data_IF_126932198514
#
_entry.id   IF_126932198514
#
_cell.length_a   1.000
_cell.length_b   1.000
_cell.length_c   1.000
_cell.angle_alpha   90.00
_cell.angle_beta   90.00
_cell.angle_gamma   90.00
#
_symmetry.space_group_name_H-M   'P 1'
#
loop_
_entity.id
_entity.type
_entity.pdbx_description
1 polymer ?
#
# COMPACT_ATOMS: atom_id res chain seq x y z
N UNK A 1 19.86 17.94 24.37
CA UNK A 1 20.02 16.43 23.71
C UNK A 1 19.21 16.83 22.20
N UNK A 2 20.63 17.15 21.23
CA UNK A 2 20.10 17.34 19.80
C UNK A 2 20.29 15.74 19.33
N UNK A 3 19.68 15.51 18.36
CA UNK A 3 19.57 14.59 17.50
C UNK A 3 20.64 14.64 16.51
N UNK A 4 21.49 13.50 16.85
CA UNK A 4 22.61 12.91 16.05
C UNK A 4 22.78 13.20 14.39
N UNK A 5 21.90 13.26 13.98
CA UNK A 5 21.26 12.55 12.87
C UNK A 5 20.21 13.70 11.43
N UNK A 6 20.79 14.99 12.17
CA UNK A 6 19.76 15.96 11.14
C UNK A 6 18.55 15.51 10.70
N UNK A 7 17.86 14.98 11.44
CA UNK A 7 16.69 14.17 10.82
C UNK A 7 15.36 14.96 11.30
N UNK A 8 14.75 15.50 10.38
CA UNK A 8 13.65 15.89 10.18
C UNK A 8 12.25 15.31 10.59
N UNK A 9 12.51 13.99 10.92
CA UNK A 9 11.07 13.30 11.11
C UNK A 9 11.54 12.39 12.45
N UNK A 10 12.35 13.20 13.11
CA UNK A 10 12.40 12.57 14.79
C UNK A 10 11.23 13.25 15.65
N UNK A 11 10.09 12.39 16.01
CA UNK A 11 9.65 13.07 16.61
C UNK A 11 9.55 13.44 17.44
N UNK A 12 11.19 13.88 18.45
CA UNK A 12 11.50 14.56 19.63
C UNK A 12 11.85 16.08 18.98
N UNK A 13 11.96 16.22 17.63
CA UNK A 13 12.23 17.31 16.85
C UNK A 13 11.44 17.87 16.29
N UNK A 14 10.01 17.01 16.68
CA UNK A 14 8.78 17.82 15.22
C UNK A 14 8.15 19.21 16.26
N UNK A 15 8.13 20.15 15.66
CA UNK A 15 7.14 21.06 16.07
C UNK A 15 5.74 20.37 16.67
N UNK A 16 4.82 21.28 17.72
CA UNK A 16 4.16 20.74 18.47
C UNK A 16 2.85 20.78 17.50
N UNK A 17 2.58 21.43 16.31
CA UNK A 17 1.70 21.42 15.34
C UNK A 17 1.94 19.85 14.17
N UNK A 18 2.99 18.82 14.55
CA UNK A 18 2.83 18.37 13.86
C UNK A 18 3.21 17.24 14.65
N UNK A 19 3.31 17.14 16.03
CA UNK A 19 2.96 16.02 17.37
C UNK A 19 1.22 15.60 16.51
N UNK A 20 0.20 16.17 16.20
CA UNK A 20 -0.72 16.04 16.16
C UNK A 20 -0.83 15.22 15.30
N UNK A 21 -0.11 15.45 14.41
CA UNK A 21 0.07 14.68 12.59
C UNK A 21 0.71 13.17 12.83
N UNK A 22 1.81 12.98 14.04
CA UNK A 22 2.03 11.59 14.36
C UNK A 22 1.15 11.05 14.89
N UNK A 23 0.49 11.75 16.04
CA UNK A 23 -0.69 11.27 16.52
C UNK A 23 -1.81 10.98 16.00
N UNK A 24 -2.46 11.53 15.16
CA UNK A 24 -3.35 11.03 13.83
C UNK A 24 -2.38 9.56 13.15
N UNK A 25 -1.52 9.41 12.83
CA UNK A 25 -1.06 8.19 11.59
C UNK A 25 -1.34 6.97 12.57
N UNK A 26 -0.93 7.31 14.25
CA UNK A 26 -0.77 6.23 14.90
C UNK A 26 -1.98 5.65 15.47
N UNK A 27 -2.99 6.84 15.79
CA UNK A 27 -4.59 6.59 15.74
C UNK A 27 -5.21 5.43 14.72
N UNK A 28 -4.49 6.10 13.37
CA UNK A 28 -5.08 5.62 12.32
C UNK A 28 -5.17 4.16 11.80
N UNK A 29 -3.58 3.89 12.37
CA UNK A 29 -2.79 2.68 12.44
C UNK A 29 -3.82 1.20 13.30
N UNK A 30 -4.10 1.78 14.22
CA UNK A 30 -4.83 1.37 15.57
C UNK A 30 -5.85 1.09 14.92
N UNK A 31 -6.85 1.97 15.00
CA UNK A 31 -8.18 1.86 13.79
C UNK A 31 -8.28 0.76 12.44
N UNK A 32 -7.13 0.86 12.01
CA UNK A 32 -6.90 -0.07 10.65
C UNK A 32 -6.83 -1.44 11.18
N UNK A 33 -6.18 -1.59 12.32
CA UNK A 33 -5.69 -3.02 12.68
C UNK A 33 -6.60 -3.96 13.18
N UNK A 34 -7.67 -3.15 14.00
CA UNK A 34 -9.18 -3.18 14.52
C UNK A 34 -9.97 -3.61 13.12
N UNK A 35 -10.26 -2.64 12.10
CA UNK A 35 -11.05 -3.23 11.08
C UNK A 35 -10.52 -4.42 10.27
N UNK A 36 -9.17 -4.28 10.40
CA UNK A 36 -8.50 -5.74 9.61
C UNK A 36 -8.89 -7.22 10.43
N UNK A 37 -9.04 -6.97 11.71
CA UNK A 37 -9.65 -7.90 12.11
C UNK A 37 -11.31 -8.62 11.81
N UNK A 38 -11.84 -7.51 12.19
CA UNK A 38 -13.79 -7.30 12.22
C UNK A 38 -13.90 -7.54 10.65
N UNK A 39 -13.12 -7.47 9.35
CA UNK A 39 -13.28 -7.56 8.02
C UNK A 39 -12.78 -8.79 7.28
N UNK A 40 -12.13 -9.87 8.34
CA UNK A 40 -11.49 -10.72 7.97
C UNK A 40 -9.75 -10.61 7.06
N UNK A 41 -9.34 -9.74 7.46
CA UNK A 41 -8.36 -8.86 6.34
C UNK A 41 -8.59 -8.73 5.09
N UNK A 42 -9.97 -8.05 4.63
CA UNK A 42 -9.77 -7.16 3.80
C UNK A 42 -9.52 -5.88 3.70
N UNK A 43 -8.66 -5.65 3.00
CA UNK A 43 -7.46 -4.52 3.22
C UNK A 43 -8.51 -3.02 3.11
N UNK A 44 -8.81 -3.08 1.89
CA UNK A 44 -9.81 -1.86 1.37
C UNK A 44 -10.43 -1.57 1.71
N UNK A 45 -11.79 -2.49 2.52
CA UNK A 45 -12.79 -1.88 3.50
C UNK A 45 -12.30 -1.50 5.12
N UNK A 46 -10.72 -1.90 5.18
CA UNK A 46 -10.27 -1.64 6.75
C UNK A 46 -9.94 -0.52 6.39
N UNK A 47 -9.23 -0.02 5.06
CA UNK A 47 -8.44 1.57 5.16
C UNK A 47 -9.75 2.33 5.06
N UNK A 48 -10.84 1.80 4.31
CA UNK A 48 -12.30 3.15 4.09
C UNK A 48 -13.01 2.92 5.63
N UNK A 49 -12.96 1.85 6.19
CA UNK A 49 -13.24 2.52 8.01
C UNK A 49 -12.28 3.06 8.84
N UNK A 50 -10.92 2.79 8.58
CA UNK A 50 -10.53 3.61 9.17
C UNK A 50 -10.17 5.25 8.86
N UNK A 51 -10.05 5.50 7.76
CA UNK A 51 -10.43 7.08 6.77
C UNK A 51 -11.53 7.57 7.59
N UNK A 52 -12.81 6.48 7.61
CA UNK A 52 -14.37 7.20 7.93
C UNK A 52 -14.07 7.92 9.46
N UNK A 53 -13.15 7.20 10.07
CA UNK A 53 -13.64 7.15 11.39
C UNK A 53 -12.28 8.96 11.51
N UNK A 54 -10.85 8.50 11.22
CA UNK A 54 -10.48 9.85 11.07
C UNK A 54 -11.14 10.71 10.40
N UNK A 55 -11.57 10.87 9.40
CA UNK A 55 -12.10 12.43 8.95
C UNK A 55 -13.36 12.72 10.09
N UNK A 56 -13.73 11.85 10.58
CA UNK A 56 -14.71 12.58 11.36
C UNK A 56 -14.42 12.80 12.85
N UNK A 57 -12.93 12.19 13.07
CA UNK A 57 -13.22 12.71 14.85
C UNK A 57 -11.96 13.43 14.36
N UNK A 58 -10.81 13.46 13.46
CA UNK A 58 -9.53 14.26 13.05
C UNK A 58 -9.75 15.09 11.82
N UNK A 59 -10.82 15.86 11.41
CA UNK A 59 -11.20 16.85 10.58
C UNK A 59 -10.16 17.69 9.82
N UNK A 60 -9.38 17.79 11.11
CA UNK A 60 -8.58 19.55 10.61
C UNK A 60 -7.07 18.69 10.28
N UNK A 61 -7.01 17.84 10.99
CA UNK A 61 -5.64 17.25 10.58
C UNK A 61 -5.72 16.49 8.82
N UNK A 62 -6.97 15.75 8.89
CA UNK A 62 -7.22 14.92 7.58
C UNK A 62 -7.40 16.19 6.06
N UNK A 63 -7.97 16.91 6.70
CA UNK A 63 -8.06 17.81 5.20
C UNK A 63 -6.96 18.64 5.02
N UNK A 64 -5.93 19.35 5.86
CA UNK A 64 -5.44 20.42 5.89
C UNK A 64 -3.54 19.55 6.29
N UNK A 65 -3.59 18.29 6.46
CA UNK A 65 -1.96 17.91 6.52
C UNK A 65 -1.94 17.01 5.77
N UNK A 66 -2.51 16.60 4.75
CA UNK A 66 -2.63 15.39 3.99
C UNK A 66 -1.04 15.04 3.46
N UNK A 67 -0.49 16.06 3.02
CA UNK A 67 0.59 16.26 2.34
C UNK A 67 1.65 15.98 3.28
N UNK A 68 1.55 16.34 4.41
CA UNK A 68 2.30 15.40 5.59
C UNK A 68 2.48 14.44 6.01
N UNK A 69 1.06 14.36 5.84
CA UNK A 69 0.93 12.55 6.70
C UNK A 69 1.40 11.99 5.24
N UNK A 70 1.55 11.83 4.59
CA UNK A 70 2.15 11.41 3.01
C UNK A 70 3.30 10.88 3.24
N UNK A 71 4.15 12.56 3.41
CA UNK A 71 5.66 12.71 3.22
C UNK A 71 6.13 11.62 4.74
N UNK A 72 5.55 12.09 5.72
CA UNK A 72 5.80 11.29 6.76
C UNK A 72 5.87 9.45 6.43
N UNK A 73 4.98 8.77 6.31
CA UNK A 73 4.80 7.68 5.92
C UNK A 73 5.40 7.39 5.23
N UNK A 74 6.04 7.80 3.71
CA UNK A 74 7.35 7.44 2.94
C UNK A 74 8.42 7.56 3.54
N UNK A 75 8.97 8.63 4.59
CA UNK A 75 9.84 8.67 5.38
C UNK A 75 9.92 7.69 6.19
N UNK A 76 9.16 7.23 6.72
CA UNK A 76 9.08 6.15 8.39
C UNK A 76 9.17 4.86 7.36
N UNK A 77 8.68 4.88 6.06
CA UNK A 77 8.94 3.82 5.26
C UNK A 77 10.03 2.99 4.96
N UNK A 78 10.35 4.53 4.39
CA UNK A 78 11.66 4.42 4.18
C UNK A 78 12.87 4.03 5.10
N UNK A 79 13.10 4.37 6.42
CA UNK A 79 13.66 4.09 7.53
C UNK A 79 13.35 2.49 7.77
N UNK A 80 12.44 2.30 7.83
CA UNK A 80 12.43 0.55 8.36
C UNK A 80 12.72 -0.45 7.57
N UNK A 81 12.33 0.18 6.40
CA UNK A 81 12.79 -0.79 4.78
C UNK A 81 14.37 -1.25 4.73
N UNK A 82 15.41 -0.02 5.01
CA UNK A 82 16.35 0.38 5.46
C UNK A 82 16.96 -0.69 6.20
N UNK A 83 16.21 -0.48 7.17
CA UNK A 83 16.55 -0.84 8.35
C UNK A 83 16.27 -2.74 8.53
N UNK A 84 15.47 -2.94 7.31
CA UNK A 84 14.74 -4.76 7.44
C UNK A 84 14.07 -5.23 7.55
N UNK A 85 13.35 -4.08 8.31
CA UNK A 85 11.77 -4.34 8.52
C UNK A 85 10.91 -4.16 7.61
N UNK A 86 10.69 -5.03 6.43
CA UNK A 86 10.48 -4.58 5.56
C UNK A 86 8.45 -4.95 5.27
N UNK A 87 7.74 -6.03 6.38
CA UNK A 87 6.74 -5.99 6.93
C UNK A 87 5.89 -4.47 7.24
N UNK A 88 6.38 -3.90 8.29
CA UNK A 88 6.38 -2.55 8.73
C UNK A 88 6.25 -1.38 7.72
N UNK A 89 7.33 -1.47 6.87
CA UNK A 89 7.71 -0.77 6.03
C UNK A 89 6.43 -1.04 4.64
N UNK A 90 6.32 -1.97 4.06
CA UNK A 90 4.87 -2.19 3.56
C UNK A 90 3.63 -1.33 3.52
N UNK A 91 3.53 -1.09 4.99
CA UNK A 91 1.86 -0.92 5.26
C UNK A 91 2.46 0.53 5.53
N UNK A 92 3.77 0.99 5.63
CA UNK A 92 3.46 2.48 5.55
C UNK A 92 3.45 2.93 4.07
N UNK A 93 4.34 2.51 3.29
CA UNK A 93 3.86 2.36 1.80
C UNK A 93 2.62 2.18 1.45
N UNK A 94 1.75 1.24 1.76
CA UNK A 94 0.59 1.24 1.31
C UNK A 94 -0.53 2.35 1.77
N UNK A 95 0.07 2.66 3.03
CA UNK A 95 -1.10 3.45 3.11
C UNK A 95 -0.91 5.44 3.07
N UNK A 96 0.83 5.74 2.23
CA UNK A 96 1.25 7.00 1.74
C UNK A 96 0.21 6.70 0.72
N UNK A 97 -0.02 5.91 0.04
CA UNK A 97 -0.03 5.70 -1.52
C UNK A 97 -1.76 5.45 -1.29
N UNK A 98 -2.28 5.13 -0.61
CA UNK A 98 -3.77 4.90 -0.48
C UNK A 98 -4.23 6.53 -0.10
N UNK A 99 -3.58 7.32 0.90
CA UNK A 99 -3.84 8.37 1.47
C UNK A 99 -3.78 9.64 -0.13
N UNK A 100 -2.69 9.31 -0.88
CA UNK A 100 -2.01 10.41 -1.90
C UNK A 100 -3.22 9.76 -2.88
N UNK A 101 -4.15 8.54 -2.94
CA UNK A 101 -5.11 8.54 -3.92
C UNK A 101 -6.63 8.96 -3.65
N UNK A 102 -6.90 8.97 -1.93
CA UNK A 102 -8.12 9.70 -1.93
C UNK A 102 -7.85 11.13 -1.65
N UNK A 103 -6.78 11.60 -1.78
CA UNK A 103 -6.37 13.20 -1.42
C UNK A 103 -6.48 13.67 -3.23
N UNK A 104 -6.19 13.13 -4.04
CA UNK A 104 -6.09 13.62 -5.14
C UNK A 104 -7.55 13.71 -5.66
N UNK A 105 -7.53 14.54 -6.79
CA UNK A 105 -8.88 14.92 -7.84
C UNK A 105 -8.78 13.74 -8.86
N UNK A 106 -7.75 13.37 -8.92
CA UNK A 106 -7.32 12.45 -10.41
C UNK A 106 -7.11 10.78 -9.48
N UNK A 107 -7.70 10.48 -9.15
CA UNK A 107 -7.08 8.77 -9.08
C UNK A 107 -6.66 8.21 -10.09
N UNK A 108 -5.88 7.11 -9.82
CA UNK A 108 -5.57 6.14 -10.55
C UNK A 108 -5.89 5.20 -10.36
N UNK A 109 -6.77 4.91 -12.06
CA UNK A 109 -7.26 3.58 -12.79
C UNK A 109 -7.27 2.67 -12.25
N UNK A 110 -6.04 1.75 -11.23
CA UNK A 110 -6.03 0.86 -10.69
C UNK A 110 -5.65 0.78 -9.12
N UNK A 111 -6.14 2.19 -8.81
CA UNK A 111 -5.41 2.21 -7.67
C UNK A 111 -5.67 1.58 -6.25
N UNK A 112 -6.84 1.12 -6.46
CA UNK A 112 -7.33 -0.31 -5.18
C UNK A 112 -6.38 -1.56 -5.71
N UNK A 113 -6.04 -1.86 -6.12
CA UNK A 113 -5.04 -3.17 -7.24
C UNK A 113 -3.33 -2.85 -6.48
N UNK A 114 -3.44 -1.36 -6.84
CA UNK A 114 -2.00 -0.87 -6.52
C UNK A 114 -1.61 -1.25 -4.88
N UNK A 115 -2.61 -0.43 -4.05
CA UNK A 115 -3.33 -0.58 -2.19
C UNK A 115 -3.06 -2.34 -2.34
N UNK A 116 -3.37 -3.12 -2.89
CA UNK A 116 -3.56 -4.63 -2.19
C UNK A 116 -2.12 -5.22 -3.20
N UNK A 117 -1.55 -4.71 -3.87
CA UNK A 117 -0.16 -4.77 -4.13
C UNK A 117 1.13 -5.02 -3.54
N UNK A 118 1.11 -3.70 -3.11
CA UNK A 118 1.84 -2.91 -1.85
C UNK A 118 1.89 -3.62 -0.71
N UNK A 119 0.66 -3.91 -0.18
CA UNK A 119 0.82 -4.29 0.86
C UNK A 119 1.31 -5.90 0.63
N UNK A 120 1.56 -6.83 -0.33
CA UNK A 120 2.07 -8.21 -0.06
C UNK A 120 3.16 -7.75 -0.98
N UNK A 121 3.93 -6.59 -1.61
CA UNK A 121 4.86 -6.64 -2.36
C UNK A 121 6.67 -6.89 -2.03
N UNK A 122 6.69 -7.81 -3.11
CA UNK A 122 8.64 -7.72 -2.89
C UNK A 122 9.03 -6.83 -2.81
N UNK A 123 10.49 -7.07 -2.20
CA UNK A 123 11.62 -5.38 -1.65
C UNK A 123 11.56 -5.27 -2.92
N UNK A 124 11.66 -5.74 -3.81
CA UNK A 124 12.11 -5.01 -5.73
C UNK A 124 10.90 -3.84 -5.67
N UNK A 125 9.66 -4.29 -5.30
CA UNK A 125 8.38 -3.28 -5.65
C UNK A 125 8.11 -2.04 -4.60
N UNK A 126 8.54 -3.03 -3.55
CA UNK A 126 8.60 -1.76 -1.96
C UNK A 126 9.76 -0.68 -2.60
N UNK A 127 10.89 -0.72 -2.55
CA UNK A 127 12.06 0.11 -3.03
C UNK A 127 11.55 1.08 -4.38
N UNK A 128 11.52 0.15 -5.12
CA UNK A 128 11.20 1.04 -6.50
C UNK A 128 9.62 2.34 -5.78
N UNK A 129 8.44 1.76 -5.52
CA UNK A 129 8.03 2.88 -4.53
C UNK A 129 8.25 4.03 -4.16
N UNK A 130 9.36 3.63 -2.85
CA UNK A 130 9.81 4.08 -2.02
C UNK A 130 11.21 5.28 -2.83
N UNK A 131 11.81 4.84 -3.71
CA UNK A 131 12.73 5.40 -4.60
C UNK A 131 12.00 6.94 -5.35
N UNK A 132 10.76 6.28 -5.75
CA UNK A 132 10.15 7.48 -6.50
C UNK A 132 9.60 8.84 -6.24
N UNK A 133 9.20 8.54 -4.52
CA UNK A 133 8.86 9.37 -3.40
C UNK A 133 9.93 9.77 -2.47
N UNK A 134 11.10 9.55 -2.59
CA UNK A 134 12.14 9.93 -1.63
C UNK A 134 13.18 10.17 -2.85
N UNK A 135 14.29 10.85 -3.10
CA UNK A 135 15.49 10.89 -3.48
C UNK A 135 16.80 10.85 -3.18
N UNK A 136 17.09 9.30 -2.75
CA UNK A 136 17.71 8.80 -1.65
C UNK A 136 18.90 7.97 -2.35
N UNK A 137 20.34 8.32 -1.85
CA UNK A 137 21.36 7.11 -3.02
C UNK A 137 20.97 5.89 -2.25
N UNK A 138 20.48 5.69 -0.74
CA UNK A 138 20.86 4.22 -0.23
C UNK A 138 19.61 3.71 -1.26
N UNK A 139 18.17 3.70 -1.41
CA UNK A 139 17.59 3.26 -2.31
C UNK A 139 17.80 3.09 -3.70
N UNK A 140 18.68 3.93 -4.19
CA UNK A 140 19.11 3.12 -5.21
C UNK A 140 19.83 2.23 -5.32
N UNK A 141 20.94 2.18 -4.41
CA UNK A 141 21.89 1.04 -3.96
C UNK A 141 20.86 -0.39 -3.53
N UNK A 142 19.94 0.14 -2.68
CA UNK A 142 18.89 -1.13 -2.24
C UNK A 142 18.48 -1.96 -3.48
N UNK A 143 17.66 -1.03 -4.52
CA UNK A 143 17.34 -1.14 -5.81
C UNK A 143 18.10 -1.99 -6.56
N UNK A 144 19.24 -1.79 -6.60
CA UNK A 144 20.48 -2.61 -7.43
C UNK A 144 20.72 -3.83 -6.81
N UNK A 145 20.47 -4.03 -5.75
CA UNK A 145 20.56 -5.37 -4.66
C UNK A 145 19.64 -6.06 -5.21
N UNK A 146 18.51 -5.50 -5.14
CA UNK A 146 17.22 -6.73 -5.28
C UNK A 146 16.36 -6.54 -6.76
N UNK A 147 17.14 -5.61 -7.93
CA UNK A 147 16.47 -5.80 -8.99
C UNK A 147 16.50 -7.07 -9.46
N UNK A 148 17.66 -8.18 -9.22
CA UNK A 148 17.27 -8.99 -10.29
C UNK A 148 16.51 -10.26 -9.11
N UNK A 149 15.94 -9.54 -8.44
CA UNK A 149 15.20 -11.13 -7.11
C UNK A 149 13.78 -11.03 -8.34
N UNK A 150 13.74 -12.45 -8.21
CA UNK A 150 12.80 -13.01 -9.25
C UNK A 150 11.35 -12.42 -8.28
N UNK A 151 10.35 -11.36 -9.24
CA UNK A 151 9.15 -10.64 -8.80
C UNK A 151 8.02 -11.98 -9.23
N UNK A 152 7.06 -11.82 -7.85
CA UNK A 152 6.20 -12.81 -7.48
C UNK A 152 5.17 -11.96 -7.76
N UNK A 153 3.93 -12.76 -7.39
CA UNK A 153 2.48 -12.07 -7.41
C UNK A 153 1.77 -13.18 -7.06
N UNK A 154 0.08 -12.81 -7.28
CA UNK A 154 -0.42 -13.38 -6.29
C UNK A 154 -1.76 -13.73 -6.72
N UNK A 155 -2.17 -15.09 -6.83
CA UNK A 155 -3.24 -15.81 -8.02
C UNK A 155 -4.41 -15.58 -6.91
N UNK A 156 -5.70 -14.79 -7.21
CA UNK A 156 -6.45 -13.95 -6.96
C UNK A 156 -7.83 -14.99 -6.17
N UNK A 157 -7.36 -16.52 -6.82
CA UNK A 157 -8.31 -17.65 -6.15
C UNK A 157 -8.16 -17.64 -5.36
N UNK A 158 -9.33 -17.63 -4.00
CA UNK A 158 -8.64 -17.98 -2.25
C UNK A 158 -8.01 -19.82 -2.74
N UNK A 159 -8.83 -20.36 -3.20
CA UNK A 159 -8.82 -21.85 -3.03
C UNK A 159 -7.38 -22.24 -3.98
N UNK A 160 -6.52 -21.19 -4.37
CA UNK A 160 -5.33 -21.64 -5.23
C UNK A 160 -4.31 -22.65 -4.72
N UNK A 161 -3.92 -23.60 -4.99
CA UNK A 161 -3.30 -25.39 -4.26
C UNK A 161 -2.14 -24.80 -4.58
N UNK A 162 -1.19 -23.65 -4.81
CA UNK A 162 0.03 -23.26 -4.88
C UNK A 162 0.22 -22.35 -3.77
N UNK A 163 -0.65 -21.65 -2.93
CA UNK A 163 -0.81 -20.84 -1.97
C UNK A 163 -0.51 -19.42 -2.06
N UNK A 164 -1.07 -19.34 -3.56
CA UNK A 164 -1.16 -17.73 -4.04
C UNK A 164 -0.09 -17.23 -4.52
N UNK A 165 0.71 -17.69 -3.94
CA UNK A 165 2.83 -16.58 -4.92
C UNK A 165 3.03 -17.57 -5.30
N UNK A 166 2.86 -16.73 -6.71
CA UNK A 166 3.67 -17.30 -7.67
C UNK A 166 4.79 -16.20 -8.63
N UNK A 167 5.20 -16.93 -9.51
CA UNK A 167 6.11 -15.89 -10.32
C UNK A 167 5.70 -15.61 -11.44
N UNK A 168 5.83 -14.16 -11.36
CA UNK A 168 4.89 -13.11 -11.77
C UNK A 168 4.88 -13.01 -13.24
N UNK A 169 6.01 -13.60 -13.99
CA UNK A 169 6.14 -13.81 -15.39
C UNK A 169 5.34 -14.89 -15.74
N UNK A 170 4.86 -16.03 -14.67
CA UNK A 170 4.11 -17.34 -15.68
C UNK A 170 2.30 -16.75 -15.31
N UNK A 171 1.71 -15.67 -14.67
CA UNK A 171 0.51 -15.76 -14.18
C UNK A 171 -0.40 -14.78 -15.66
N UNK A 172 -1.09 -15.40 -15.19
CA UNK A 172 -2.31 -15.21 -16.39
C UNK A 172 -2.89 -14.21 -16.30
N UNK A 173 -3.24 -12.98 -16.69
CA UNK A 173 -4.11 -12.11 -16.25
C UNK A 173 -5.09 -12.11 -17.25
N UNK A 174 -6.14 -11.67 -16.40
CA UNK A 174 -7.90 -11.46 -17.23
C UNK A 174 -8.10 -10.58 -18.15
N UNK A 175 -8.10 -11.03 -19.13
CA UNK A 175 -8.27 -10.02 -20.37
C UNK A 175 -9.64 -9.07 -20.28
N UNK A 176 -10.21 -9.08 -19.75
CA UNK A 176 -11.26 -8.03 -19.59
C UNK A 176 -11.23 -7.13 -18.37
N UNK A 177 -10.85 -7.33 -17.61
CA UNK A 177 -10.23 -6.28 -16.43
C UNK A 177 -8.74 -5.66 -16.38
N UNK A 178 -7.88 -6.88 -16.63
CA UNK A 178 -6.28 -6.56 -16.59
C UNK A 178 -5.96 -6.07 -15.20
N UNK A 179 -6.85 -6.52 -14.07
CA UNK A 179 -6.30 -6.68 -12.62
C UNK A 179 -6.77 -8.10 -11.95
N UNK A 180 -7.01 -8.71 -12.40
CA UNK A 180 -7.43 -10.13 -11.80
C UNK A 180 -6.08 -10.95 -12.42
N UNK A 181 -5.18 -11.38 -11.75
CA UNK A 181 -4.24 -12.56 -11.55
C UNK A 181 -4.26 -13.85 -11.28
N UNK A 182 -4.09 -14.78 -12.08
CA UNK A 182 -4.09 -16.34 -11.88
C UNK A 182 -2.83 -16.91 -11.97
N UNK A 183 -2.71 -17.79 -11.25
CA UNK A 183 -1.37 -18.95 -11.97
C UNK A 183 -1.53 -19.84 -12.97
N UNK A 184 -2.84 -19.73 -13.03
CA UNK A 184 -3.14 -21.35 -13.99
C UNK A 184 -4.31 -20.82 -14.71
N UNK A 185 -4.97 -21.68 -15.94
CA UNK A 185 -6.60 -21.39 -16.28
C UNK A 185 -7.73 -21.89 -15.47
N UNK A 186 -7.08 -23.14 -14.71
CA UNK A 186 -7.92 -23.47 -13.78
C UNK A 186 -8.51 -22.65 -12.41
N UNK A 187 -7.27 -22.06 -11.94
CA UNK A 187 -7.27 -21.24 -10.86
C UNK A 187 -8.64 -20.13 -11.37
N UNK A 188 -8.71 -19.38 -12.42
CA UNK A 188 -9.19 -18.95 -13.73
C UNK A 188 -10.84 -18.83 -13.44
N UNK A 189 -11.17 -20.49 -14.11
CA UNK A 189 -12.23 -20.85 -14.32
C UNK A 189 -12.65 -21.31 -12.96
N UNK A 190 -11.83 -21.66 -12.00
CA UNK A 190 -12.87 -21.74 -10.92
C UNK A 190 -13.00 -20.76 -9.77
N UNK A 191 -12.47 -19.22 -10.50
CA UNK A 191 -12.76 -18.22 -9.18
C UNK A 191 -13.60 -17.33 -10.30
N UNK A 192 -13.83 -17.64 -11.88
CA UNK A 192 -15.47 -17.02 -12.40
C UNK A 192 -16.68 -16.85 -11.86
N UNK A 193 -17.12 -17.60 -11.71
CA UNK A 193 -18.49 -17.80 -11.22
C UNK A 193 -18.42 -16.45 -9.58
N UNK A 194 -17.34 -16.11 -9.20
CA UNK A 194 -16.99 -14.84 -8.43
C UNK A 194 -16.51 -13.71 -8.98
N UNK A 195 -15.64 -13.50 -9.91
CA UNK A 195 -14.93 -12.58 -10.31
C UNK A 195 -15.84 -12.46 -11.61
N UNK A 196 -16.71 -12.79 -12.13
CA UNK A 196 -17.15 -12.01 -13.06
C UNK A 196 -18.59 -11.18 -13.05
N UNK A 197 -19.06 -10.86 -10.88
CA UNK A 197 -19.37 -9.73 -10.92
C UNK A 197 -18.83 -8.55 -10.46
N UNK A 198 -17.50 -8.65 -10.92
CA UNK A 198 -16.55 -7.34 -10.72
C UNK A 198 -16.01 -6.96 -11.66
N UNK A 199 -15.86 -8.09 -12.68
CA UNK A 199 -14.88 -7.71 -14.02
C UNK A 199 -15.63 -7.19 -15.26
N UNK A 200 -16.91 -7.15 -14.79
CA UNK A 200 -17.80 -6.08 -15.81
C UNK A 200 -17.95 -4.70 -15.06
N UNK A 201 -17.81 -4.41 -14.11
CA UNK A 201 -17.27 -3.12 -13.34
C UNK A 201 -16.15 -1.91 -13.43
N UNK A 202 -15.21 -3.07 -14.13
CA UNK A 202 -14.04 -2.71 -14.73
C UNK A 202 -13.72 -2.20 -15.90
N UNK A 203 -14.87 -3.27 -16.23
CA UNK A 203 -15.16 -2.73 -18.14
C UNK A 203 -15.59 -1.72 -18.46
N UNK A 204 -16.46 -1.30 -17.68
CA UNK A 204 -17.79 -0.37 -17.59
C UNK A 204 -17.18 1.36 -17.55
N UNK A 205 -15.88 1.45 -17.13
CA UNK A 205 -15.40 2.61 -17.01
C UNK A 205 -14.20 2.95 -17.85
N UNK A 206 -14.70 2.74 -19.14
CA UNK A 206 -14.32 3.17 -20.38
C UNK A 206 -15.38 3.90 -21.63
N UNK A 207 -15.69 4.80 -20.94
CA UNK A 207 -15.84 6.46 -21.59
C UNK A 207 -15.65 7.98 -20.31
#
# INVERSE_FOLDING_TARGET
DECVHGCVTCVCCLPPSDRVCVDFVDIFIDIYNMAVKENYGEVMASLDAAVSVMRDQHSEVYYNKMEWIISFLVATGTKLFLKGDITTARFHATFSYYFDQISSDVRDKYWQQRVCELVQSDEHTLVKYLRRRIPCTCLDDKYKEVRSIKKLGWCIYPGCPSGQKVDRSKMLCCTGCNQAHYCSRECHVADWPIHKLDCNAAASGQE
#
